data_IF_421742322424
#
_entry.id   IF_421742322424
#
_cell.length_a   1.000
_cell.length_b   1.000
_cell.length_c   1.000
_cell.angle_alpha   90.00
_cell.angle_beta   90.00
_cell.angle_gamma   90.00
#
_symmetry.space_group_name_H-M   'P 1'
#
loop_
_entity.id
_entity.type
_entity.pdbx_description
1 polymer ?
#
# COMPACT_ATOMS: atom_id res chain seq x y z
N UNK A 1 14.06 -22.05 22.66
CA UNK A 1 12.70 -22.01 21.95
C UNK A 1 11.50 -22.32 22.51
N UNK A 2 11.05 -20.92 22.88
CA UNK A 2 9.73 -21.04 23.87
C UNK A 2 8.32 -21.11 22.79
N UNK A 3 7.97 -22.61 23.01
CA UNK A 3 6.80 -22.38 21.77
C UNK A 3 5.78 -22.25 22.65
N UNK A 4 5.92 -20.78 22.73
CA UNK A 4 4.01 -20.34 23.35
C UNK A 4 2.90 -20.99 22.68
N UNK A 5 2.07 -22.00 23.14
CA UNK A 5 0.46 -21.65 22.51
C UNK A 5 0.42 -22.88 20.98
N UNK A 6 0.44 -23.59 20.86
CA UNK A 6 0.12 -24.12 19.59
C UNK A 6 -0.99 -23.91 18.60
N UNK A 7 -1.26 -23.14 18.37
CA UNK A 7 -2.41 -22.50 17.40
C UNK A 7 -2.36 -23.28 16.14
N UNK A 8 -3.12 -24.42 15.94
CA UNK A 8 -3.28 -25.08 14.84
C UNK A 8 -4.65 -24.21 13.99
N UNK A 9 -4.40 -24.25 12.67
CA UNK A 9 -4.86 -24.10 11.84
C UNK A 9 -6.04 -24.60 11.72
N UNK A 10 -7.49 -24.55 11.92
CA UNK A 10 -8.84 -25.38 11.87
C UNK A 10 -8.89 -25.76 10.47
N UNK A 11 -8.63 -24.85 9.08
CA UNK A 11 -9.01 -24.78 8.17
C UNK A 11 -7.98 -25.70 7.50
N UNK A 12 -6.75 -26.25 7.83
CA UNK A 12 -5.79 -26.86 6.78
C UNK A 12 -5.39 -28.39 7.69
N UNK A 13 -5.36 -29.28 6.70
CA UNK A 13 -4.93 -30.68 7.28
C UNK A 13 -3.46 -31.08 6.43
N UNK A 14 -2.77 -31.39 7.39
CA UNK A 14 -2.00 -32.29 6.52
C UNK A 14 -1.93 -33.60 6.69
N UNK A 15 -1.92 -34.80 5.13
CA UNK A 15 -1.94 -36.14 5.51
C UNK A 15 -0.35 -36.36 5.10
N UNK A 16 -0.13 -37.35 6.10
CA UNK A 16 1.04 -38.13 6.09
C UNK A 16 0.54 -39.57 5.19
N UNK A 17 1.38 -40.31 3.66
CA UNK A 17 1.19 -40.61 3.28
C UNK A 17 2.30 -41.40 2.94
N UNK A 18 1.73 -43.07 2.98
CA UNK A 18 2.99 -44.26 2.71
C UNK A 18 3.14 -44.59 1.18
N UNK A 19 2.35 -44.69 0.74
CA UNK A 19 2.24 -45.38 -0.39
C UNK A 19 3.07 -44.43 -1.89
N UNK A 20 3.91 -44.22 -2.19
CA UNK A 20 4.95 -43.42 -2.94
C UNK A 20 3.98 -43.19 -4.53
N UNK A 21 3.21 -44.39 -5.03
CA UNK A 21 2.87 -44.21 -6.07
C UNK A 21 1.64 -43.20 -5.99
N UNK A 22 0.87 -42.69 -4.91
CA UNK A 22 0.10 -41.66 -4.65
C UNK A 22 0.49 -40.02 -5.90
N UNK A 23 1.89 -40.55 -5.29
CA UNK A 23 2.89 -38.99 -6.05
C UNK A 23 3.54 -39.16 -7.82
N UNK A 24 3.23 -40.42 -7.75
CA UNK A 24 3.55 -40.87 -9.21
C UNK A 24 2.51 -41.21 -10.42
N UNK A 25 1.50 -41.61 -9.84
CA UNK A 25 0.19 -41.86 -10.96
C UNK A 25 -0.79 -41.11 -10.42
N UNK A 26 -1.08 -40.20 -11.49
CA UNK A 26 -2.35 -39.47 -11.74
C UNK A 26 -3.61 -39.87 -11.05
N UNK A 27 -4.18 -41.16 -11.59
CA UNK A 27 -5.34 -41.61 -11.24
C UNK A 27 -5.19 -41.73 -9.80
N UNK A 28 -4.05 -42.18 -8.65
CA UNK A 28 -4.54 -42.64 -7.75
C UNK A 28 -4.35 -41.44 -6.98
N UNK A 29 -3.94 -40.22 -7.28
CA UNK A 29 -3.91 -38.59 -6.76
C UNK A 29 -5.35 -38.07 -6.99
N UNK A 30 -6.17 -38.24 -8.02
CA UNK A 30 -7.22 -37.71 -8.46
C UNK A 30 -8.66 -38.51 -7.60
N UNK A 31 -8.33 -40.46 -7.32
CA UNK A 31 -9.13 -40.92 -6.05
C UNK A 31 -9.12 -40.02 -4.76
N UNK A 32 -7.48 -39.62 -4.26
CA UNK A 32 -7.70 -39.43 -3.15
C UNK A 32 -8.03 -37.77 -3.45
N UNK A 33 -7.97 -37.24 -4.38
CA UNK A 33 -8.55 -35.99 -3.83
C UNK A 33 -10.04 -35.81 -3.80
N UNK A 34 -10.30 -36.67 -4.47
CA UNK A 34 -12.22 -36.97 -4.78
C UNK A 34 -12.65 -36.98 -3.22
N UNK A 35 -11.89 -38.21 -2.17
CA UNK A 35 -12.26 -38.33 -1.23
C UNK A 35 -12.70 -36.93 -0.32
N UNK A 36 -11.78 -36.21 -0.38
CA UNK A 36 -11.73 -34.73 0.05
C UNK A 36 -13.04 -33.48 -0.32
N UNK A 37 -13.20 -33.64 -1.78
CA UNK A 37 -13.73 -33.16 -2.60
C UNK A 37 -15.20 -33.48 -1.86
N UNK A 38 -15.66 -34.24 -1.66
CA UNK A 38 -16.97 -34.98 -0.76
C UNK A 38 -17.30 -34.30 0.50
N UNK A 39 -15.97 -33.15 1.34
CA UNK A 39 -16.84 -32.87 1.90
C UNK A 39 -17.02 -31.30 1.95
N UNK A 40 -15.77 -30.61 0.90
CA UNK A 40 -15.68 -29.61 0.71
C UNK A 40 -15.06 -29.11 -1.08
N UNK A 41 -16.30 -28.74 -1.98
CA UNK A 41 -15.86 -28.70 -3.10
C UNK A 41 -14.83 -27.80 -3.72
N UNK A 42 -14.62 -26.99 -2.98
CA UNK A 42 -12.95 -25.71 -3.17
C UNK A 42 -12.25 -26.19 -2.04
N UNK A 43 -11.69 -27.26 -1.68
CA UNK A 43 -10.39 -27.74 -1.29
C UNK A 43 -9.30 -27.79 -2.33
N UNK A 44 -8.17 -27.41 -1.73
CA UNK A 44 -6.87 -27.01 -2.88
C UNK A 44 -5.77 -28.25 -2.07
N UNK A 45 -5.21 -28.96 -2.78
CA UNK A 45 -3.97 -29.39 -2.51
C UNK A 45 -2.64 -28.88 -3.24
N UNK A 46 -1.46 -28.99 -1.90
CA UNK A 46 -0.52 -29.26 -2.39
C UNK A 46 0.54 -30.16 -1.92
N UNK A 47 1.09 -31.04 -2.93
CA UNK A 47 1.96 -32.32 -2.50
C UNK A 47 3.29 -32.23 -2.30
N UNK A 48 3.65 -33.29 -1.64
CA UNK A 48 5.37 -32.49 -1.07
C UNK A 48 5.74 -33.84 -1.28
N UNK A 49 5.82 -34.34 -2.60
CA UNK A 49 6.44 -35.59 -2.85
C UNK A 49 8.34 -36.07 -1.82
N UNK A 50 8.87 -35.66 -1.79
CA UNK A 50 10.00 -35.41 -0.88
C UNK A 50 9.66 -35.98 0.49
N UNK A 51 8.69 -35.56 1.13
CA UNK A 51 8.57 -35.41 2.45
C UNK A 51 6.65 -36.49 3.11
N UNK A 52 6.55 -36.82 1.36
CA UNK A 52 5.17 -37.82 1.41
C UNK A 52 4.41 -37.21 2.53
N UNK A 53 3.99 -36.37 1.93
CA UNK A 53 3.23 -36.04 2.50
C UNK A 53 2.17 -34.40 1.61
N UNK A 54 0.93 -34.16 1.98
CA UNK A 54 -0.17 -33.27 1.29
C UNK A 54 -0.90 -32.67 2.26
N UNK A 55 -0.74 -31.52 1.78
CA UNK A 55 -1.40 -29.78 2.60
C UNK A 55 -2.95 -29.71 2.01
N UNK A 56 -3.46 -30.11 2.37
CA UNK A 56 -5.02 -29.91 2.18
C UNK A 56 -5.81 -28.66 2.54
N UNK A 57 -5.98 -27.72 2.24
CA UNK A 57 -7.14 -26.47 2.44
C UNK A 57 -8.35 -26.32 2.21
N UNK A 58 -9.41 -26.25 3.50
CA UNK A 58 -10.90 -26.10 3.50
C UNK A 58 -10.87 -24.92 3.03
N UNK A 59 -12.01 -24.71 2.63
CA UNK A 59 -12.77 -23.44 2.92
C UNK A 59 -13.64 -23.07 4.24
N UNK A 60 -13.84 -24.16 4.87
CA UNK A 60 -14.28 -24.36 6.16
C UNK A 60 -13.95 -25.39 7.00
N UNK A 61 -13.70 -24.59 8.45
CA UNK A 61 -12.89 -25.27 9.18
C UNK A 61 -13.65 -26.57 9.94
N UNK A 62 -15.44 -26.72 10.03
CA UNK A 62 -15.96 -27.68 9.93
C UNK A 62 -15.88 -28.99 9.33
N UNK A 63 -16.34 -28.45 8.07
CA UNK A 63 -15.36 -29.71 6.61
C UNK A 63 -14.56 -30.07 7.24
N UNK A 64 -12.99 -29.49 7.87
CA UNK A 64 -11.63 -30.28 7.58
C UNK A 64 -11.57 -31.12 9.12
N UNK A 65 -12.56 -30.83 9.98
CA UNK A 65 -12.77 -31.54 11.29
C UNK A 65 -13.56 -32.69 11.03
N UNK A 66 -14.51 -32.42 10.09
CA UNK A 66 -15.39 -34.06 9.70
C UNK A 66 -14.53 -35.03 8.64
N UNK A 67 -13.76 -34.25 7.97
CA UNK A 67 -12.78 -35.25 7.09
C UNK A 67 -11.89 -36.09 7.47
N UNK A 68 -11.37 -34.79 8.70
CA UNK A 68 -10.33 -36.00 9.44
C UNK A 68 -10.80 -36.61 10.62
N UNK A 69 -12.01 -36.45 11.13
CA UNK A 69 -12.62 -37.86 12.07
C UNK A 69 -13.58 -38.61 11.16
N UNK A 70 -13.19 -38.53 10.35
CA UNK A 70 -14.15 -40.04 9.29
C UNK A 70 -13.00 -40.44 8.76
N UNK A 71 -11.31 -39.91 8.12
CA UNK A 71 -10.69 -40.35 7.22
C UNK A 71 -9.45 -40.26 7.77
N UNK A 72 -9.17 -40.12 9.09
CA UNK A 72 -8.12 -40.60 9.81
C UNK A 72 -7.70 -41.89 10.17
N UNK A 73 -6.61 -42.49 9.92
CA UNK A 73 -6.43 -43.66 9.85
C UNK A 73 -7.24 -44.99 9.13
N UNK A 74 -7.68 -44.25 8.47
CA UNK A 74 -8.22 -45.12 7.66
C UNK A 74 -7.35 -45.18 6.76
N UNK A 75 -7.94 -46.88 5.91
CA UNK A 75 -7.26 -47.86 4.42
C UNK A 75 -7.45 -46.59 3.43
N UNK A 76 -6.17 -46.44 2.90
CA UNK A 76 -6.07 -45.90 1.47
C UNK A 76 -4.77 -46.48 0.56
N UNK A 77 -5.84 -47.70 -0.55
CA UNK A 77 -4.52 -48.23 -1.02
C UNK A 77 -3.67 -49.16 -0.35
N UNK A 78 -4.50 -49.69 0.66
CA UNK A 78 -3.86 -51.11 1.77
C UNK A 78 -2.85 -50.23 2.37
N UNK A 79 -2.62 -49.04 2.36
CA UNK A 79 -2.24 -48.43 3.62
C UNK A 79 -2.86 -47.20 4.72
N UNK A 80 -2.43 -47.09 5.69
CA UNK A 80 -2.91 -46.05 6.97
C UNK A 80 -2.71 -44.64 6.03
N UNK A 81 -3.88 -43.77 6.24
CA UNK A 81 -3.65 -42.35 5.85
C UNK A 81 -4.13 -41.66 7.60
N UNK A 82 -2.40 -41.06 7.56
CA UNK A 82 -2.70 -39.84 8.81
C UNK A 82 -2.80 -38.74 8.45
N UNK A 83 -4.02 -37.99 9.53
CA UNK A 83 -4.19 -36.59 9.21
C UNK A 83 -4.19 -36.02 10.31
N UNK A 84 -3.13 -34.47 9.97
CA UNK A 84 -2.91 -33.88 11.21
C UNK A 84 -2.92 -32.43 11.05
N UNK A 85 -3.89 -31.52 12.02
CA UNK A 85 -4.24 -29.93 12.00
C UNK A 85 -2.79 -29.27 11.16
N UNK A 86 -2.54 -28.31 10.57
CA UNK A 86 -1.51 -27.63 10.08
C UNK A 86 -1.09 -27.02 11.67
N UNK A 87 -0.04 -26.79 12.22
CA UNK A 87 0.48 -25.84 13.02
C UNK A 87 0.60 -24.43 12.32
N UNK A 88 0.19 -23.30 12.46
CA UNK A 88 0.56 -22.29 13.04
C UNK A 88 2.18 -21.80 13.79
N UNK A 89 2.78 -21.82 12.72
CA UNK A 89 4.21 -21.11 13.13
C UNK A 89 4.07 -19.99 13.24
N UNK A 90 3.40 -19.11 14.48
CA UNK A 90 3.74 -17.80 14.82
C UNK A 90 5.57 -18.39 15.32
N UNK A 91 6.41 -17.78 14.70
CA UNK A 91 7.84 -17.25 14.77
C UNK A 91 7.95 -16.16 16.00
N UNK A 92 8.07 -16.85 16.76
CA UNK A 92 8.12 -15.80 18.11
C UNK A 92 9.09 -14.05 17.99
N UNK A 93 8.32 -12.92 17.90
CA UNK A 93 9.14 -11.87 17.80
C UNK A 93 10.29 -11.39 18.54
N UNK A 94 11.23 -10.47 18.35
CA UNK A 94 11.63 -9.75 18.54
C UNK A 94 11.89 -8.71 16.87
N UNK A 95 11.05 -8.93 16.07
CA UNK A 95 10.61 -7.96 15.09
C UNK A 95 10.53 -6.72 15.72
N UNK A 96 11.24 -5.70 14.41
CA UNK A 96 10.99 -4.40 14.29
C UNK A 96 9.51 -4.14 14.08
N UNK A 97 8.73 -2.80 14.62
CA UNK A 97 7.61 -2.89 13.82
C UNK A 97 6.99 -2.11 12.66
N UNK A 98 6.25 -2.96 12.25
CA UNK A 98 6.26 -2.47 10.73
C UNK A 98 5.98 -1.03 10.89
N UNK A 99 6.40 -0.09 9.45
CA UNK A 99 6.72 1.27 9.76
C UNK A 99 5.60 1.98 9.22
N UNK A 100 5.22 3.15 10.25
CA UNK A 100 3.76 3.27 10.35
C UNK A 100 3.17 4.05 8.43
N UNK A 101 2.21 3.73 8.27
CA UNK A 101 1.61 3.50 6.94
C UNK A 101 2.09 5.32 6.34
N UNK A 102 1.99 6.11 7.16
CA UNK A 102 2.63 7.25 6.46
C UNK A 102 3.89 7.41 5.89
N UNK A 103 4.49 6.85 5.74
CA UNK A 103 5.77 6.36 5.42
C UNK A 103 5.65 5.52 4.07
N UNK A 104 4.74 4.99 3.45
CA UNK A 104 4.49 4.37 2.59
C UNK A 104 4.63 4.84 1.42
N UNK A 105 5.69 5.82 0.93
CA UNK A 105 5.89 6.29 -0.48
C UNK A 105 7.12 4.61 -1.30
N UNK A 106 5.97 4.37 -1.78
CA UNK A 106 6.18 3.10 -2.66
C UNK A 106 7.00 3.59 -4.05
N UNK A 107 7.63 4.31 -3.71
CA UNK A 107 8.78 4.87 -4.84
C UNK A 107 9.93 4.42 -4.37
N UNK A 108 10.57 3.35 -5.36
CA UNK A 108 11.83 2.87 -5.11
C UNK A 108 12.93 3.40 -4.28
N UNK A 109 13.68 2.98 -3.24
CA UNK A 109 14.69 3.83 -2.73
C UNK A 109 15.48 4.47 -3.60
N UNK A 110 15.20 5.80 -3.76
CA UNK A 110 16.15 6.63 -4.46
C UNK A 110 17.13 6.31 -4.42
N UNK A 111 18.11 6.01 -5.34
CA UNK A 111 19.48 5.44 -5.50
C UNK A 111 20.37 6.14 -3.99
N UNK A 112 20.60 5.36 -2.94
CA UNK A 112 21.28 5.60 -1.70
C UNK A 112 22.07 7.12 -2.48
N UNK A 113 21.92 7.67 -1.20
CA UNK A 113 22.58 9.30 -1.56
C UNK A 113 24.38 9.07 -1.91
N UNK A 114 24.73 9.41 -2.66
CA UNK A 114 26.52 9.26 -2.37
C UNK A 114 26.96 9.23 -1.06
N UNK A 115 28.45 8.29 -0.89
CA UNK A 115 29.31 8.40 -0.29
C UNK A 115 29.22 9.78 0.71
N UNK A 116 28.82 10.73 1.60
CA UNK A 116 29.43 11.83 2.08
C UNK A 116 27.78 12.55 1.94
N UNK A 117 26.83 12.08 1.82
CA UNK A 117 25.79 13.31 1.50
C UNK A 117 25.34 13.34 2.92
N UNK A 118 24.72 14.32 3.59
CA UNK A 118 24.35 14.65 5.07
C UNK A 118 23.15 15.63 4.78
N UNK A 119 22.11 15.44 5.10
CA UNK A 119 20.96 16.25 5.27
C UNK A 119 21.60 17.83 5.57
N UNK A 120 20.88 18.73 4.72
CA UNK A 120 21.22 19.95 4.95
C UNK A 120 19.98 20.41 6.18
N UNK A 121 20.68 21.44 7.07
CA UNK A 121 20.07 21.67 8.50
C UNK A 121 18.53 22.23 7.83
N UNK A 122 17.38 21.64 7.87
CA UNK A 122 16.27 22.96 8.01
C UNK A 122 16.84 24.30 8.35
N UNK A 123 15.94 24.97 7.45
CA UNK A 123 16.88 26.88 7.81
C UNK A 123 15.46 27.06 9.07
N UNK A 124 16.59 27.33 10.42
CA UNK A 124 15.74 27.96 11.65
C UNK A 124 14.81 28.80 10.88
N UNK A 125 13.71 29.19 11.04
CA UNK A 125 12.66 30.45 11.15
C UNK A 125 13.52 31.56 11.51
N UNK A 126 13.78 32.19 11.06
CA UNK A 126 14.29 33.48 11.27
C UNK A 126 13.41 34.73 11.06
N UNK A 127 13.31 35.61 11.76
CA UNK A 127 12.59 36.88 12.26
C UNK A 127 13.37 37.96 11.25
N UNK A 128 13.11 37.89 10.10
CA UNK A 128 13.52 38.79 9.37
C UNK A 128 12.65 40.55 9.51
N UNK A 129 13.50 41.59 10.50
CA UNK A 129 12.75 42.80 10.99
C UNK A 129 12.75 43.52 9.90
N UNK A 130 13.23 43.56 8.55
CA UNK A 130 12.97 44.27 8.03
C UNK A 130 12.03 44.33 7.00
N UNK A 131 11.76 42.84 6.05
CA UNK A 131 10.56 42.52 6.01
C UNK A 131 9.38 42.38 6.73
N UNK A 132 9.33 42.16 8.03
CA UNK A 132 8.33 42.99 9.14
C UNK A 132 7.70 44.72 8.75
N UNK A 133 8.69 45.21 8.90
CA UNK A 133 9.07 47.02 8.59
C UNK A 133 8.39 47.00 7.47
N UNK A 134 8.88 46.16 6.44
CA UNK A 134 8.57 46.97 4.60
C UNK A 134 6.83 45.99 4.91
N UNK A 135 6.60 44.70 5.27
CA UNK A 135 5.13 44.60 5.34
C UNK A 135 4.17 45.61 6.09
N UNK A 136 4.49 46.27 6.77
CA UNK A 136 3.83 47.18 7.85
C UNK A 136 3.82 48.78 7.10
N UNK A 137 4.68 48.77 5.96
CA UNK A 137 4.20 50.13 5.04
C UNK A 137 3.47 49.58 3.85
N UNK A 138 3.21 48.44 3.78
CA UNK A 138 2.34 48.37 3.01
C UNK A 138 0.67 48.65 2.92
N UNK A 139 0.69 50.06 2.77
CA UNK A 139 -0.80 50.63 2.67
C UNK A 139 -1.92 49.65 1.78
N UNK A 140 -3.66 49.47 1.98
CA UNK A 140 -4.80 48.95 1.60
C UNK A 140 -4.46 50.25 0.37
N UNK A 141 -4.95 49.63 -1.47
CA UNK A 141 -5.10 50.35 -1.91
C UNK A 141 -3.17 50.77 -2.47
N UNK A 142 -2.81 50.58 -2.39
CA UNK A 142 -1.25 51.31 -2.59
C UNK A 142 -0.39 50.12 -3.31
N UNK A 143 0.40 50.59 -4.58
CA UNK A 143 1.04 50.04 -5.26
C UNK A 143 2.38 50.32 -5.08
N UNK A 144 2.96 48.81 -4.30
CA UNK A 144 4.51 49.24 -3.88
C UNK A 144 5.27 48.12 -5.44
N UNK A 145 6.53 49.01 -5.98
CA UNK A 145 7.42 48.27 -6.40
C UNK A 145 8.55 47.81 -6.08
N UNK A 146 8.53 46.30 -5.60
CA UNK A 146 9.32 45.59 -5.34
C UNK A 146 11.02 45.71 -6.07
N UNK A 147 10.64 45.62 -7.64
CA UNK A 147 11.64 45.68 -8.34
C UNK A 147 11.59 46.58 -9.60
N UNK A 148 12.10 47.22 -9.86
CA UNK A 148 11.91 48.38 -10.99
C UNK A 148 12.41 47.19 -12.49
N UNK A 149 11.66 47.14 -13.91
CA UNK A 149 11.80 46.91 -14.65
C UNK A 149 13.40 47.15 -15.27
N UNK A 150 13.75 46.42 -15.88
CA UNK A 150 15.40 46.04 -16.53
C UNK A 150 14.68 45.77 -18.38
N UNK A 151 15.55 46.37 -18.77
CA UNK A 151 15.42 46.10 -20.23
C UNK A 151 15.03 44.48 -20.68
N UNK A 152 15.18 43.46 -19.71
CA UNK A 152 15.56 42.00 -19.62
C UNK A 152 14.55 41.18 -18.96
N UNK A 153 14.15 42.38 -18.16
CA UNK A 153 13.69 41.21 -17.25
C UNK A 153 12.44 42.58 -16.58
N UNK A 154 11.02 42.23 -16.46
CA UNK A 154 9.72 42.93 -15.94
C UNK A 154 9.93 42.98 -14.56
N UNK A 155 9.19 44.31 -14.26
CA UNK A 155 9.01 44.74 -13.28
C UNK A 155 8.16 44.20 -12.48
N UNK A 156 8.40 44.09 -10.79
CA UNK A 156 7.57 42.97 -9.64
C UNK A 156 7.00 44.30 -9.11
N UNK A 157 5.82 44.31 -9.41
CA UNK A 157 4.82 45.05 -8.14
C UNK A 157 3.94 44.39 -7.44
N UNK A 158 3.39 44.77 -6.47
CA UNK A 158 2.91 44.33 -4.95
C UNK A 158 1.65 45.37 -5.00
N UNK A 159 0.08 44.65 -5.61
CA UNK A 159 -1.03 45.38 -4.87
C UNK A 159 -1.12 45.17 -4.18
N UNK A 160 -1.56 45.70 -2.74
CA UNK A 160 -2.40 45.38 -1.53
C UNK A 160 -3.96 45.57 -2.03
N UNK A 161 -4.64 44.63 -1.97
CA UNK A 161 -6.27 44.00 -2.48
C UNK A 161 -6.83 44.79 -1.12
N UNK A 162 -7.49 45.67 -1.17
CA UNK A 162 -8.66 46.39 -0.22
C UNK A 162 -9.22 45.09 0.30
N UNK A 163 -9.98 44.91 1.60
CA UNK A 163 -10.20 43.73 1.61
C UNK A 163 -11.68 44.55 2.20
N UNK A 164 -12.59 43.98 0.84
CA UNK A 164 -14.06 44.11 1.07
C UNK A 164 -14.75 43.12 2.07
N UNK A 165 -14.53 43.68 3.36
CA UNK A 165 -15.66 43.08 4.87
C UNK A 165 -16.99 43.66 4.29
N UNK A 166 -17.26 43.59 3.20
CA UNK A 166 -19.01 44.38 3.20
C UNK A 166 -19.17 43.14 2.03
N UNK A 167 -19.10 41.83 1.77
CA UNK A 167 -19.45 40.98 0.94
C UNK A 167 -19.94 39.51 1.40
N UNK A 168 -20.29 39.40 3.23
CA UNK A 168 -20.89 38.49 3.76
C UNK A 168 -22.51 39.35 4.67
N UNK A 169 -22.98 39.77 3.95
CA UNK A 169 -24.01 40.48 4.20
C UNK A 169 -25.31 40.52 3.29
N UNK A 170 -25.96 39.67 3.03
CA UNK A 170 -27.37 39.28 2.71
C UNK A 170 -27.58 39.43 1.08
N UNK A 171 -28.11 38.14 0.85
CA UNK A 171 -28.25 37.96 -0.33
C UNK A 171 -29.70 38.70 -1.06
N UNK A 172 -29.43 39.87 -1.65
CA UNK A 172 -31.18 39.75 -2.39
C UNK A 172 -30.12 40.36 -3.72
N UNK A 173 -31.37 41.07 -4.93
CA UNK A 173 -31.27 41.45 -5.93
C UNK A 173 -30.60 42.68 -6.12
N UNK A 174 -29.63 43.33 -7.05
CA UNK A 174 -29.42 44.05 -8.24
C UNK A 174 -28.29 43.66 -9.04
N UNK A 175 -28.51 43.88 -10.44
CA UNK A 175 -27.50 43.89 -11.63
C UNK A 175 -26.27 44.94 -11.12
N UNK A 176 -25.39 44.23 -11.45
CA UNK A 176 -23.80 45.20 -11.57
C UNK A 176 -23.01 44.92 -11.24
N UNK A 177 -22.22 44.30 -12.27
CA UNK A 177 -20.54 44.16 -12.25
C UNK A 177 -19.99 43.58 -12.16
N UNK A 178 -19.90 42.03 -11.52
CA UNK A 178 -19.32 40.64 -11.23
C UNK A 178 -18.12 40.73 -12.44
N UNK A 179 -16.90 41.23 -11.96
CA UNK A 179 -15.83 41.38 -13.33
C UNK A 179 -15.42 39.61 -13.36
N UNK A 180 -15.63 39.12 -15.02
CA UNK A 180 -15.85 37.78 -15.10
C UNK A 180 -14.44 37.22 -14.44
N UNK A 181 -14.76 35.72 -13.54
CA UNK A 181 -13.18 35.18 -13.48
C UNK A 181 -12.49 35.11 -14.48
N UNK A 182 -11.17 35.13 -15.05
CA UNK A 182 -10.41 35.19 -16.27
C UNK A 182 -10.76 33.42 -16.28
N UNK A 183 -11.16 32.96 -17.34
CA UNK A 183 -11.10 31.84 -17.86
C UNK A 183 -9.37 31.01 -18.23
N UNK A 184 -9.03 30.68 -17.12
CA UNK A 184 -7.84 29.56 -17.45
C UNK A 184 -7.98 28.80 -18.81
N UNK A 185 -7.47 29.07 -19.83
CA UNK A 185 -7.14 28.47 -20.88
C UNK A 185 -6.46 26.99 -20.63
N UNK A 186 -6.62 25.83 -20.49
CA UNK A 186 -5.58 24.54 -20.70
C UNK A 186 -4.64 24.39 -21.56
N UNK A 187 -3.49 25.02 -21.11
CA UNK A 187 -1.85 25.00 -22.15
C UNK A 187 -2.21 23.47 -22.64
N UNK A 188 -1.82 22.91 -24.14
CA UNK A 188 -1.63 21.85 -24.23
C UNK A 188 0.57 21.62 -24.02
N UNK A 189 0.11 20.29 -23.42
CA UNK A 189 1.36 20.02 -23.08
C UNK A 189 2.86 20.46 -24.42
N UNK A 190 3.76 21.20 -24.21
CA UNK A 190 4.87 20.94 -24.84
C UNK A 190 5.30 19.69 -25.54
N UNK A 191 4.85 19.51 -27.49
CA UNK A 191 5.96 18.40 -27.61
C UNK A 191 7.07 17.91 -27.71
N UNK A 192 7.57 16.66 -27.21
CA UNK A 192 8.99 16.10 -26.69
C UNK A 192 9.48 15.83 -27.67
N UNK A 193 10.57 16.79 -27.76
CA UNK A 193 11.69 16.44 -28.72
C UNK A 193 12.78 15.39 -27.86
N UNK A 194 12.68 14.87 -28.68
CA UNK A 194 13.66 13.54 -28.43
C UNK A 194 15.29 14.00 -28.38
N UNK A 195 16.25 13.66 -26.76
CA UNK A 195 17.68 14.18 -26.71
C UNK A 195 18.09 13.94 -27.52
N UNK A 196 19.14 14.20 -28.66
CA UNK A 196 19.74 13.60 -29.71
C UNK A 196 20.92 12.98 -28.80
N UNK A 197 21.40 11.47 -28.98
CA UNK A 197 22.38 10.94 -28.43
C UNK A 197 24.07 11.43 -29.06
N UNK A 198 24.73 11.71 -27.97
CA UNK A 198 26.22 11.68 -28.30
C UNK A 198 26.75 10.72 -27.62
#
# INVERSE_FOLDING_TARGET
>A
MHLKTMKCNPFCLIASLEDPDMFNRPEKRASFEDLFRAFDRNVTFQFFKSFRRVRINFTNALAAAEARAKLHNSDFNGREVRLYFAQSVHIGSPHLEPPKPDKQFLLSPPPSPPVGWEQSKDATPFINYDLLCAIARLGPGEKYELQPGTPTTPSVVVHVCENDQESSGNEEEMDGGRRPRPKIVQTRRPEYSPSVMQ
#
